data_IF_662786095364
#
_entry.id   IF_662786095364
#
_cell.length_a   1.000
_cell.length_b   1.000
_cell.length_c   1.000
_cell.angle_alpha   90.00
_cell.angle_beta   90.00
_cell.angle_gamma   90.00
#
_symmetry.space_group_name_H-M   'P 1'
#
loop_
_entity.id
_entity.type
_entity.pdbx_description
1 polymer ?
#
# COMPACT_ATOMS: atom_id res chain seq x y z
N UNK A 1 -5.30 0.18 10.89
CA UNK A 1 -5.24 -0.64 9.10
C UNK A 1 -4.92 0.33 7.89
N UNK A 2 -4.32 -0.65 7.30
CA UNK A 2 -3.74 0.00 5.67
C UNK A 2 -4.49 -1.02 4.71
N UNK A 3 -4.50 -0.07 3.36
CA UNK A 3 -5.49 -0.50 2.24
C UNK A 3 -4.24 -1.33 1.36
N UNK A 4 -3.85 -2.31 0.71
CA UNK A 4 -3.25 -2.55 -0.36
C UNK A 4 -3.90 -2.99 -1.74
N UNK A 5 -3.06 -2.52 -3.06
CA UNK A 5 -4.26 -2.80 -4.09
C UNK A 5 -2.35 -2.96 -4.72
N UNK A 6 -2.39 -4.29 -5.07
CA UNK A 6 -1.36 -4.78 -6.01
C UNK A 6 -1.91 -4.87 -8.17
N UNK A 7 -0.71 -4.69 -8.33
CA UNK A 7 -0.73 -5.09 -9.37
C UNK A 7 0.42 -6.54 -10.04
N UNK A 8 -0.44 -7.63 -10.17
CA UNK A 8 0.83 -9.01 -10.20
C UNK A 8 1.26 -9.82 -11.22
N UNK A 9 2.28 -9.73 -11.73
CA UNK A 9 2.14 -10.52 -13.15
C UNK A 9 1.62 -12.16 -12.85
N UNK A 10 0.61 -12.49 -13.58
CA UNK A 10 -0.30 -13.48 -13.45
C UNK A 10 0.82 -14.78 -13.13
N UNK A 11 1.89 -15.09 -13.08
CA UNK A 11 2.40 -16.42 -12.72
C UNK A 11 3.43 -16.28 -11.76
N UNK A 12 3.14 -14.97 -10.50
CA UNK A 12 3.59 -14.93 -9.57
C UNK A 12 2.25 -14.39 -8.31
N UNK A 13 1.21 -14.69 -9.31
CA UNK A 13 0.05 -14.58 -8.21
C UNK A 13 -0.01 -15.15 -7.03
N UNK A 14 -0.18 -16.72 -7.61
CA UNK A 14 0.07 -17.97 -6.13
C UNK A 14 0.65 -17.99 -5.28
N UNK A 15 1.83 -17.32 -5.52
CA UNK A 15 2.93 -16.60 -4.39
C UNK A 15 2.54 -15.58 -3.66
N UNK A 16 2.15 -14.21 -4.12
CA UNK A 16 2.01 -13.18 -3.64
C UNK A 16 0.49 -13.79 -2.59
N UNK A 17 -0.84 -14.05 -3.09
CA UNK A 17 -1.39 -14.70 -2.61
C UNK A 17 -0.99 -15.27 -1.36
N UNK A 18 -0.28 -16.51 -1.44
CA UNK A 18 0.35 -17.06 -0.19
C UNK A 18 1.08 -16.55 0.44
N UNK A 19 1.70 -15.54 0.28
CA UNK A 19 2.69 -14.64 1.08
C UNK A 19 1.40 -14.09 2.38
N UNK A 20 0.67 -13.32 1.44
CA UNK A 20 -0.98 -12.74 2.25
C UNK A 20 -1.81 -13.24 3.45
N UNK A 21 -2.01 -14.56 2.50
CA UNK A 21 -2.90 -15.56 3.66
C UNK A 21 -2.17 -16.02 4.56
N UNK A 22 -0.41 -15.90 4.78
CA UNK A 22 0.53 -16.19 5.64
C UNK A 22 0.56 -15.25 6.87
N UNK A 23 0.83 -14.18 5.73
CA UNK A 23 0.67 -12.69 7.21
C UNK A 23 -0.56 -12.53 8.09
N UNK A 24 0.74 -12.31 9.38
CA UNK A 24 -0.47 -12.12 10.41
C UNK A 24 -1.00 -10.73 10.12
N UNK A 25 -1.90 -10.54 10.66
CA UNK A 25 -2.87 -9.19 10.38
C UNK A 25 -2.84 -8.32 8.88
N UNK A 26 -3.26 -9.63 8.02
CA UNK A 26 -3.89 -9.23 7.22
C UNK A 26 -5.17 -10.02 6.75
N UNK A 27 -6.37 -8.88 6.69
CA UNK A 27 -7.60 -9.17 6.13
C UNK A 27 -7.85 -8.71 4.69
N UNK A 28 -9.39 -9.26 4.73
CA UNK A 28 -10.14 -8.94 3.34
C UNK A 28 -9.28 -9.16 1.81
N UNK A 29 -8.82 -10.28 1.91
CA UNK A 29 -8.31 -10.36 0.63
C UNK A 29 -8.68 -10.40 -0.57
N UNK A 30 -8.79 -10.03 -1.33
CA UNK A 30 -9.40 -10.06 -3.08
C UNK A 30 -8.44 -10.78 -4.24
N UNK A 31 -8.55 -10.97 -4.95
CA UNK A 31 -8.13 -11.66 -6.17
C UNK A 31 -9.43 -10.93 -7.46
N UNK A 32 -8.88 -10.75 -8.06
CA UNK A 32 -9.02 -10.47 -9.17
C UNK A 32 -8.93 -10.96 -10.59
N UNK A 33 -8.72 -12.17 -11.57
CA UNK A 33 -7.68 -12.49 -12.24
C UNK A 33 -7.67 -11.67 -13.74
N UNK A 34 -6.99 -11.60 -14.47
CA UNK A 34 -6.86 -10.94 -15.81
C UNK A 34 -7.59 -9.29 -15.59
N UNK A 35 -7.72 -8.87 -14.61
CA UNK A 35 -8.47 -7.25 -14.22
C UNK A 35 -7.37 -5.89 -14.86
N UNK A 36 -5.60 -6.47 -14.58
CA UNK A 36 -5.04 -5.70 -15.13
C UNK A 36 -4.40 -5.62 -16.34
N UNK A 37 -4.52 -4.15 -17.02
CA UNK A 37 -4.15 -4.17 -18.44
C UNK A 37 -2.46 -3.34 -18.80
N UNK A 38 -2.28 -2.68 -17.81
CA UNK A 38 -1.07 -2.23 -17.24
C UNK A 38 -0.20 -1.34 -16.31
N UNK A 39 0.67 -2.53 -15.70
CA UNK A 39 1.08 -3.92 -16.10
C UNK A 39 -0.01 -4.84 -16.24
N UNK A 40 0.36 -6.01 -17.31
CA UNK A 40 -0.63 -6.50 -17.63
C UNK A 40 -0.73 -8.20 -16.56
N UNK A 41 -1.79 -8.00 -15.85
CA UNK A 41 -1.72 -9.27 -14.82
C UNK A 41 -3.15 -9.28 -13.98
N UNK A 42 -3.40 -9.68 -12.95
CA UNK A 42 -4.13 -10.10 -12.01
C UNK A 42 -3.87 -8.32 -10.75
N UNK A 43 -5.38 -8.40 -9.96
CA UNK A 43 -5.71 -7.21 -9.42
C UNK A 43 -6.18 -7.94 -8.17
N UNK A 44 -4.99 -7.92 -6.95
CA UNK A 44 -4.70 -8.17 -5.66
C UNK A 44 -5.02 -7.37 -4.47
N UNK A 45 -5.52 -7.54 -3.51
CA UNK A 45 -6.13 -6.12 -2.82
C UNK A 45 -6.36 -6.91 -1.33
N UNK A 46 -5.63 -6.24 -0.55
CA UNK A 46 -5.93 -6.61 0.97
C UNK A 46 -5.72 -5.10 1.96
N UNK A 47 -6.62 -5.68 3.53
CA UNK A 47 -6.55 -4.69 4.24
C UNK A 47 -4.66 -5.29 5.20
N UNK A 48 -4.41 -4.60 5.85
CA UNK A 48 -3.42 -4.97 6.66
C UNK A 48 -3.07 -4.02 7.85
N UNK A 49 -2.89 -4.56 9.29
CA UNK A 49 -2.42 -4.23 10.21
C UNK A 49 -1.47 -3.21 10.09
N UNK A 50 -1.26 -2.03 10.96
CA UNK A 50 -0.27 -0.94 10.61
C UNK A 50 0.94 -1.82 10.58
N UNK A 51 1.44 -2.21 12.00
CA UNK A 51 2.28 -2.80 12.23
C UNK A 51 3.04 -4.33 11.40
N UNK A 52 1.94 -4.83 10.56
CA UNK A 52 2.47 -6.23 9.64
C UNK A 52 2.97 -5.14 7.95
N UNK A 53 2.52 -3.75 8.29
CA UNK A 53 2.66 -3.43 6.66
C UNK A 53 4.48 -3.35 6.37
N UNK A 54 5.27 -2.51 6.93
CA UNK A 54 6.31 -2.37 6.70
C UNK A 54 7.20 -3.78 5.88
N UNK A 55 6.41 -5.17 6.78
CA UNK A 55 7.34 -6.02 6.35
C UNK A 55 6.69 -7.06 5.32
N UNK A 56 5.72 -6.59 5.42
CA UNK A 56 4.71 -7.24 4.20
C UNK A 56 5.41 -6.59 2.77
N UNK A 57 5.37 -5.39 2.84
CA UNK A 57 5.64 -4.54 1.89
C UNK A 57 7.31 -4.85 1.20
N UNK A 58 8.04 -5.30 2.01
CA UNK A 58 9.31 -5.42 1.94
C UNK A 58 9.58 -7.07 1.69
N UNK A 59 8.56 -7.77 1.69
CA UNK A 59 8.32 -9.06 1.13
C UNK A 59 7.80 -9.01 -0.13
N UNK A 60 6.79 -8.29 -0.84
CA UNK A 60 6.42 -8.07 -1.91
C UNK A 60 7.49 -7.54 -2.77
N UNK A 61 8.49 -6.32 -2.39
CA UNK A 61 9.21 -6.20 -3.28
C UNK A 61 10.40 -6.89 -3.80
N UNK A 62 10.66 -8.27 -2.60
CA UNK A 62 11.86 -9.44 -2.62
C UNK A 62 11.46 -10.03 -3.55
N UNK A 63 9.79 -10.40 -3.97
CA UNK A 63 8.88 -10.93 -5.13
C UNK A 63 9.38 -9.82 -6.46
N UNK A 64 10.20 -8.82 -6.30
CA UNK A 64 9.87 -7.74 -7.53
C UNK A 64 8.75 -7.42 -7.98
N UNK A 65 7.20 -6.91 -7.11
CA UNK A 65 6.04 -6.54 -7.39
C UNK A 65 6.32 -5.01 -7.95
N UNK A 66 7.13 -4.31 -7.36
CA UNK A 66 7.47 -3.12 -7.39
C UNK A 66 7.99 -3.04 -8.63
N UNK A 67 8.83 -3.26 -9.28
CA UNK A 67 9.46 -3.52 -11.17
C UNK A 67 8.30 -4.29 -11.62
N UNK A 68 7.58 -5.17 -11.97
CA UNK A 68 6.94 -6.24 -12.36
C UNK A 68 5.41 -6.06 -12.64
N UNK A 69 5.41 -5.00 -11.86
CA UNK A 69 4.07 -5.20 -11.20
C UNK A 69 3.68 -3.68 -10.91
N UNK A 70 2.50 -3.26 -9.56
CA UNK A 70 2.59 -2.36 -8.93
C UNK A 70 1.88 -2.61 -7.68
N UNK A 71 2.70 -1.89 -6.47
CA UNK A 71 2.11 -1.52 -5.09
C UNK A 71 1.79 -0.28 -4.96
N UNK A 72 0.10 -0.62 -4.29
CA UNK A 72 0.09 1.34 -3.59
C UNK A 72 -0.86 0.87 -2.70
N UNK A 73 -0.26 1.80 -1.57
CA UNK A 73 -0.58 1.78 -0.12
C UNK A 73 -1.52 2.99 0.41
N UNK A 74 -2.60 2.94 1.09
CA UNK A 74 -3.30 3.69 1.31
C UNK A 74 -3.52 3.55 2.79
N UNK A 75 -4.13 4.65 3.72
CA UNK A 75 -4.61 4.56 4.77
C UNK A 75 -6.21 4.89 5.34
N UNK A 76 -6.73 4.28 5.78
CA UNK A 76 -8.07 3.85 6.15
C UNK A 76 -8.66 4.70 7.35
N UNK A 77 -9.01 5.88 7.08
CA UNK A 77 -9.39 6.15 8.63
C UNK A 77 -10.42 5.53 9.19
N UNK A 78 -11.06 4.94 8.70
CA UNK A 78 -12.12 4.21 9.56
C UNK A 78 -12.49 2.42 8.92
N UNK A 79 -12.42 1.44 9.02
CA UNK A 79 -12.90 0.51 9.11
C UNK A 79 -13.51 -0.54 10.18
N UNK A 80 -15.21 -1.15 9.62
CA UNK A 80 -15.66 -2.04 10.74
C UNK A 80 -15.64 -3.22 10.57
N UNK A 81 -15.45 -3.75 10.59
CA UNK A 81 -15.12 -5.28 10.27
C UNK A 81 -14.31 -6.16 11.27
N UNK A 82 -14.87 -6.79 12.03
CA UNK A 82 -14.68 -8.34 13.10
C UNK A 82 -13.43 -8.60 12.38
N UNK A 83 -12.76 -8.88 10.95
CA UNK A 83 -12.17 -9.31 10.52
C UNK A 83 -10.68 -8.73 10.44
N UNK A 84 -11.06 -7.20 10.52
CA UNK A 84 -10.48 -6.36 10.43
C UNK A 84 -9.31 -6.04 12.04
N UNK A 85 -10.48 -6.00 12.96
CA UNK A 85 -10.05 -5.88 14.23
C UNK A 85 -9.90 -7.21 14.72
N UNK A 86 -9.85 -8.15 14.40
CA UNK A 86 -8.99 -9.48 14.75
C UNK A 86 -7.81 -9.23 13.98
N UNK A 87 -7.37 -8.86 12.71
CA UNK A 87 -6.07 -8.51 11.88
C UNK A 87 -5.33 -7.70 12.52
N UNK A 88 -5.69 -6.77 13.37
CA UNK A 88 -5.01 -5.59 14.17
C UNK A 88 -4.77 -6.08 15.63
N UNK A 89 -5.38 -6.62 16.45
CA UNK A 89 -5.14 -7.11 17.26
C UNK A 89 -4.60 -8.43 17.49
N UNK A 90 -4.14 -9.21 16.43
CA UNK A 90 -2.81 -10.44 16.17
C UNK A 90 -1.78 -9.69 15.70
N UNK A 91 -1.83 -8.90 15.20
CA UNK A 91 -0.48 -7.99 14.46
C UNK A 91 0.51 -7.89 15.60
N UNK A 92 1.89 -8.14 15.93
CA UNK A 92 2.84 -8.01 16.87
C UNK A 92 3.55 -6.47 16.72
N UNK A 93 2.64 -5.78 17.16
CA UNK A 93 3.07 -4.37 17.80
C UNK A 93 2.86 -3.67 18.58
N UNK A 94 2.87 -2.17 18.69
CA UNK A 94 2.10 -1.13 19.32
C UNK A 94 1.71 0.15 18.03
N UNK A 95 0.48 0.39 17.46
CA UNK A 95 0.04 0.59 16.24
C UNK A 95 0.41 2.36 16.31
N UNK A 96 1.39 2.83 17.48
CA UNK A 96 1.61 4.04 17.50
C UNK A 96 2.91 4.27 17.25
N UNK A 97 3.64 3.21 16.99
CA UNK A 97 5.22 3.06 16.84
C UNK A 97 5.61 2.81 15.07
N UNK A 98 4.47 2.50 14.15
CA UNK A 98 4.39 1.90 12.95
C UNK A 98 4.53 3.36 12.29
N UNK A 99 5.73 3.97 12.25
CA UNK A 99 6.47 4.73 11.43
C UNK A 99 6.53 4.58 10.23
N UNK A 100 5.80 4.10 8.77
CA UNK A 100 5.84 3.52 7.50
C UNK A 100 7.03 4.46 7.05
N UNK A 101 7.83 3.54 6.91
CA UNK A 101 9.15 4.19 6.20
C UNK A 101 9.81 4.81 4.83
N UNK A 102 8.56 4.85 4.11
CA UNK A 102 8.15 5.68 3.08
C UNK A 102 7.85 6.75 3.31
N UNK A 103 6.84 6.84 4.08
CA UNK A 103 6.42 8.28 4.07
C UNK A 103 7.31 9.93 4.22
N UNK A 104 8.64 9.67 4.47
CA UNK A 104 9.87 10.34 4.62
C UNK A 104 10.49 10.21 3.52
N UNK A 105 10.17 9.99 2.45
CA UNK A 105 11.39 10.47 1.29
C UNK A 105 10.67 10.63 0.27
N UNK A 106 9.38 11.24 0.56
CA UNK A 106 8.17 11.86 -0.84
C UNK A 106 7.80 13.00 -0.58
N UNK A 107 7.44 12.79 0.71
CA UNK A 107 6.58 14.51 1.90
C UNK A 107 7.19 15.56 2.17
N UNK A 108 7.95 15.99 1.44
CA UNK A 108 8.35 17.44 1.61
C UNK A 108 8.46 18.11 -0.23
N UNK A 109 7.58 17.92 -0.64
CA UNK A 109 7.04 18.63 -1.50
C UNK A 109 5.94 18.97 -1.51
N UNK A 110 6.23 20.32 -0.56
CA UNK A 110 5.20 21.56 -0.45
C UNK A 110 4.63 21.85 -2.13
N UNK A 111 3.71 21.95 -1.84
CA UNK A 111 2.43 22.18 -3.06
C UNK A 111 3.29 23.72 -3.94
N UNK A 112 4.10 23.61 -3.22
CA UNK A 112 5.01 25.20 -4.07
C UNK A 112 5.49 24.80 -5.35
N UNK A 113 4.53 24.55 -6.43
CA UNK A 113 4.91 24.48 -7.74
C UNK A 113 5.45 26.04 -7.90
N UNK A 114 6.29 26.29 -7.98
CA UNK A 114 7.30 27.40 -8.22
C UNK A 114 6.94 27.87 -9.70
N UNK A 115 5.50 28.25 -9.87
CA UNK A 115 4.95 28.86 -11.36
C UNK A 115 5.15 30.40 -11.37
N UNK A 116 5.78 30.49 -12.38
CA UNK A 116 6.01 31.73 -13.16
C UNK A 116 4.72 32.93 -13.10
N UNK A 117 3.37 32.33 -13.08
CA UNK A 117 2.04 33.13 -13.05
C UNK A 117 1.84 33.26 -11.66
N UNK A 118 2.38 32.68 -10.76
CA UNK A 118 2.18 33.10 -9.19
C UNK A 118 3.15 34.36 -8.64
N UNK A 119 4.29 33.93 -8.85
CA UNK A 119 5.32 35.62 -8.90
C UNK A 119 4.61 36.55 -9.58
N UNK A 120 4.26 36.32 -10.94
CA UNK A 120 3.48 37.40 -11.58
C UNK A 120 2.18 37.90 -11.09
N UNK A 121 1.53 37.46 -10.07
CA UNK A 121 0.51 37.73 -9.08
C UNK A 121 1.12 38.67 -7.91
N UNK A 122 2.02 38.03 -7.45
CA UNK A 122 2.38 38.67 -6.17
C UNK A 122 3.09 40.12 -6.59
N UNK A 123 3.49 39.73 -7.55
CA UNK A 123 4.27 41.24 -8.38
C UNK A 123 3.38 42.33 -8.71
N UNK A 124 1.96 41.86 -8.90
CA UNK A 124 1.11 42.95 -9.37
C UNK A 124 0.55 43.68 -8.41
N UNK A 125 0.57 43.16 -7.27
CA UNK A 125 -0.08 43.19 -5.37
C UNK A 125 0.60 44.54 -5.03
#
# INVERSE_FOLDING_TARGET
MLHLRLIVPTDATDEVVALLESTVGTAHLVVLPGAARSPAGDVVMCDVAREAGDELIGALRRLGIDESGAISVEHLDLTLSSHADKAEHEAPGDGADAVLWEELTEATHEESTFSITYVSFLALA
#
